data_IF_062882760275
#
_entry.id   IF_062882760275
#
_cell.length_a   1.000
_cell.length_b   1.000
_cell.length_c   1.000
_cell.angle_alpha   90.00
_cell.angle_beta   90.00
_cell.angle_gamma   90.00
#
_symmetry.space_group_name_H-M   'P 1'
#
loop_
_entity.id
_entity.type
_entity.pdbx_description
1 polymer ?
#
# COMPACT_ATOMS: atom_id res chain seq x y z
N UNK A 1 14.19 17.87 -6.54
CA UNK A 1 12.41 17.40 -6.19
C UNK A 1 12.56 16.24 -5.20
N UNK A 2 12.14 16.34 -3.79
CA UNK A 2 11.93 15.48 -2.96
C UNK A 2 10.76 14.95 -3.19
N UNK A 3 10.58 13.44 -3.84
CA UNK A 3 9.67 12.59 -3.57
C UNK A 3 9.33 12.46 -2.08
N UNK A 4 8.41 12.80 -1.73
CA UNK A 4 7.79 12.73 -0.40
C UNK A 4 7.42 11.53 0.03
N UNK A 5 7.76 10.62 0.96
CA UNK A 5 6.83 9.14 1.37
C UNK A 5 5.53 9.35 1.45
N UNK A 6 5.01 8.06 1.08
CA UNK A 6 3.90 8.24 0.91
C UNK A 6 3.07 8.24 2.17
N UNK A 7 1.79 9.31 2.70
CA UNK A 7 1.40 8.81 4.05
C UNK A 7 0.28 7.41 3.76
N UNK A 8 0.22 7.07 5.86
CA UNK A 8 -0.36 5.99 6.15
C UNK A 8 -2.09 6.46 5.62
N UNK A 9 -2.86 5.47 4.97
CA UNK A 9 -4.12 5.72 4.45
C UNK A 9 -5.08 5.00 5.50
N UNK A 10 -6.05 5.44 6.02
CA UNK A 10 -6.95 4.74 7.48
C UNK A 10 -8.23 4.45 6.46
N UNK A 11 -8.46 4.52 5.40
CA UNK A 11 -9.94 4.45 4.67
C UNK A 11 -10.95 5.41 4.93
N UNK A 12 -10.46 6.59 4.93
CA UNK A 12 -11.44 7.68 4.86
C UNK A 12 -11.64 8.44 3.03
N UNK A 13 -12.58 8.13 2.89
CA UNK A 13 -13.40 8.25 1.48
C UNK A 13 -13.58 10.23 1.20
N UNK A 14 -13.05 10.51 0.07
CA UNK A 14 -12.92 11.88 -0.71
C UNK A 14 -11.26 11.94 -0.99
N UNK A 15 -11.30 13.54 -0.64
CA UNK A 15 -10.09 13.92 -0.95
C UNK A 15 -8.66 13.13 -0.70
N UNK A 16 -9.00 12.63 0.80
CA UNK A 16 -8.12 11.82 1.20
C UNK A 16 -7.55 10.37 0.54
N UNK A 17 -8.44 9.84 -0.22
CA UNK A 17 -7.99 8.35 -1.04
C UNK A 17 -7.49 9.03 -2.66
N UNK A 18 -8.38 9.92 -3.18
CA UNK A 18 -7.59 10.78 -4.54
C UNK A 18 -6.30 11.22 -3.82
N UNK A 19 -5.80 11.56 -3.04
CA UNK A 19 -4.64 12.21 -2.43
C UNK A 19 -3.41 10.85 -2.14
N UNK A 20 -3.62 9.77 -1.59
CA UNK A 20 -3.24 8.52 -1.33
C UNK A 20 -3.01 7.98 -2.52
N UNK A 21 -4.08 7.12 -3.45
CA UNK A 21 -3.74 7.31 -4.86
C UNK A 21 -2.67 7.98 -5.77
N UNK A 22 -3.11 8.90 -5.41
CA UNK A 22 -1.69 10.39 -6.14
C UNK A 22 -0.40 9.77 -6.20
N UNK A 23 -0.44 10.06 -4.58
CA UNK A 23 1.20 9.72 -3.68
C UNK A 23 1.66 8.20 -4.04
N UNK A 24 0.99 7.02 -4.13
CA UNK A 24 1.27 5.91 -4.75
C UNK A 24 1.60 5.58 -6.12
N UNK A 25 0.84 6.32 -7.28
CA UNK A 25 1.34 6.32 -8.36
C UNK A 25 2.55 6.84 -8.37
N UNK A 26 2.54 8.12 -7.94
CA UNK A 26 3.18 9.11 -8.09
C UNK A 26 4.68 8.10 -7.68
N UNK A 27 4.99 7.74 -6.45
CA UNK A 27 5.93 7.28 -6.17
C UNK A 27 6.13 5.48 -6.93
N UNK A 28 5.43 4.61 -7.48
CA UNK A 28 5.66 3.67 -8.04
C UNK A 28 6.11 4.12 -10.00
N UNK A 29 5.82 5.07 -10.58
CA UNK A 29 6.05 5.92 -11.39
C UNK A 29 7.67 6.42 -11.46
N UNK A 30 7.94 7.35 -10.31
CA UNK A 30 9.11 7.13 -10.13
C UNK A 30 10.23 6.48 -9.81
N UNK A 31 9.89 5.17 -9.20
CA UNK A 31 11.16 3.78 -9.13
C UNK A 31 10.71 2.99 -10.06
N UNK A 32 10.45 2.46 -11.16
CA UNK A 32 10.09 1.82 -12.15
C UNK A 32 10.62 0.43 -11.54
N UNK A 33 11.61 0.24 -11.38
CA UNK A 33 12.97 -0.54 -11.10
C UNK A 33 13.06 -1.14 -9.95
N UNK A 34 12.34 -0.38 -8.86
CA UNK A 34 11.92 -1.02 -7.36
C UNK A 34 10.45 -1.78 -7.39
N UNK A 35 9.43 -1.45 -8.87
CA UNK A 35 8.19 -2.14 -8.55
C UNK A 35 7.70 -2.69 -10.01
N UNK A 36 8.44 -3.51 -10.55
CA UNK A 36 8.79 -4.74 -11.82
C UNK A 36 7.15 -5.17 -11.93
N UNK A 37 6.72 -5.63 -11.11
CA UNK A 37 5.50 -6.64 -11.18
C UNK A 37 3.85 -5.63 -10.46
N UNK A 38 3.06 -5.39 -11.31
CA UNK A 38 1.58 -5.32 -10.49
C UNK A 38 1.42 -5.55 -9.18
N UNK A 39 1.89 -6.74 -8.51
CA UNK A 39 1.95 -7.20 -7.46
C UNK A 39 2.75 -6.61 -6.81
N UNK A 40 4.10 -6.43 -6.76
CA UNK A 40 4.75 -5.25 -6.15
C UNK A 40 3.99 -4.19 -5.70
N UNK A 41 3.44 -3.45 -6.64
CA UNK A 41 2.64 -2.28 -6.39
C UNK A 41 1.58 -2.48 -5.32
N UNK A 42 0.83 -3.57 -5.70
CA UNK A 42 -0.25 -3.83 -4.85
C UNK A 42 0.36 -3.68 -3.44
N UNK A 43 1.57 -5.12 -3.01
CA UNK A 43 1.68 -5.20 -1.45
C UNK A 43 2.61 -3.46 -1.06
N UNK A 44 3.53 -2.93 -1.71
CA UNK A 44 3.66 -1.40 -1.65
C UNK A 44 2.28 -0.89 -1.19
N UNK A 45 1.61 -0.29 -1.77
CA UNK A 45 0.24 0.26 -1.55
C UNK A 45 -0.74 -0.39 -0.06
N UNK A 46 -0.58 -1.41 -0.07
CA UNK A 46 -1.09 -2.58 0.94
C UNK A 46 -0.28 -1.70 2.63
N UNK A 47 0.96 -2.04 2.14
CA UNK A 47 1.89 -1.17 3.50
C UNK A 47 1.81 -0.03 4.18
N UNK A 48 0.98 1.14 3.47
CA UNK A 48 0.34 1.62 3.71
C UNK A 48 -1.02 2.11 4.68
N UNK A 49 -1.68 0.86 4.35
CA UNK A 49 -2.88 1.02 4.61
C UNK A 49 -2.76 0.95 6.43
N UNK A 50 -3.60 1.58 7.37
CA UNK A 50 -4.21 1.26 8.66
C UNK A 50 -5.97 0.95 8.86
N UNK A 51 -5.65 0.31 10.14
CA UNK A 51 -6.94 0.35 10.43
C UNK A 51 -8.32 0.29 10.09
N UNK A 52 -9.40 0.72 9.75
CA UNK A 52 -10.32 0.38 8.50
C UNK A 52 -9.52 -0.67 7.49
N UNK A 53 -8.47 0.47 6.50
CA UNK A 53 -7.95 -0.13 5.63
C UNK A 53 -7.03 -1.12 5.34
N UNK A 54 -6.43 -1.31 6.74
CA UNK A 54 -6.06 -2.36 6.71
C UNK A 54 -6.90 -3.62 7.14
N UNK A 55 -7.62 -3.97 8.02
CA UNK A 55 -8.49 -4.87 8.00
C UNK A 55 -9.20 -5.44 6.34
N UNK A 56 -9.48 -4.25 5.74
CA UNK A 56 -9.91 -4.64 4.19
C UNK A 56 -9.07 -5.12 3.60
N UNK A 57 -7.27 -4.88 3.72
CA UNK A 57 -6.93 -5.44 2.68
C UNK A 57 -5.71 -6.59 3.35
N UNK A 58 -6.25 -7.41 4.59
CA UNK A 58 -5.51 -8.42 5.23
C UNK A 58 -5.42 -9.29 4.15
N UNK A 59 -6.34 -9.61 3.44
CA UNK A 59 -6.84 -11.21 2.00
C UNK A 59 -5.20 -10.50 1.06
N UNK A 60 -5.01 -9.31 1.10
CA UNK A 60 -3.57 -9.70 0.33
C UNK A 60 -2.64 -9.41 0.58
N UNK A 61 -2.85 -9.71 1.93
CA UNK A 61 -1.28 -9.86 2.74
C UNK A 61 -0.75 -11.41 3.37
N UNK A 62 -1.96 -11.67 3.17
CA UNK A 62 -1.85 -13.16 3.59
C UNK A 62 -1.67 -14.62 2.47
N UNK A 63 -1.23 -13.95 1.28
CA UNK A 63 -0.63 -14.84 0.16
C UNK A 63 0.76 -15.27 0.32
N UNK A 64 1.31 -14.46 1.32
CA UNK A 64 2.79 -15.40 1.80
C UNK A 64 2.69 -16.39 2.44
N UNK A 65 3.17 -17.51 2.61
CA UNK A 65 3.03 -18.98 3.29
C UNK A 65 2.67 -18.90 4.74
N UNK A 66 1.92 -19.04 5.06
CA UNK A 66 1.16 -18.40 6.43
C UNK A 66 1.34 -19.75 7.39
N UNK A 67 2.75 -19.35 7.64
CA UNK A 67 3.71 -20.50 8.88
C UNK A 67 3.83 -19.68 9.99
N UNK A 68 3.48 -20.06 11.29
CA UNK A 68 3.83 -19.77 12.21
C UNK A 68 2.92 -18.35 12.84
N UNK A 69 1.94 -18.35 13.98
CA UNK A 69 2.10 -18.13 15.12
C UNK A 69 0.99 -18.78 15.45
N UNK A 70 0.11 -19.59 16.58
CA UNK A 70 1.13 -19.92 17.85
C UNK A 70 0.89 -18.84 18.79
N UNK A 71 -0.31 -18.83 19.68
CA UNK A 71 -1.42 -18.79 20.54
C UNK A 71 -2.71 -18.10 20.78
#
# INVERSE_FOLDING_TARGET
MVLAKPQHFDGTCGAADEAFVGQICLHTLTYPNQFPTDASKVVFTVSFMRDYAATWSQPYQQGLPLGTSGL
#
